data_IF_301093334970
#
_entry.id   IF_301093334970
#
_cell.length_a   1.000
_cell.length_b   1.000
_cell.length_c   1.000
_cell.angle_alpha   90.00
_cell.angle_beta   90.00
_cell.angle_gamma   90.00
#
_symmetry.space_group_name_H-M   'P 1'
#
loop_
_entity.id
_entity.type
_entity.pdbx_description
1 polymer ?
#
# COMPACT_ATOMS: atom_id res chain seq x y z
N UNK A 1 -32.23 -1.83 -8.68
CA UNK A 1 -30.97 -1.42 -9.59
C UNK A 1 -29.93 -1.10 -8.61
N UNK A 2 -29.74 -1.03 -6.77
CA UNK A 2 -29.15 0.10 -6.24
C UNK A 2 -28.37 -0.93 -5.36
N UNK A 3 -28.12 -2.42 -5.09
CA UNK A 3 -27.43 -3.28 -4.34
C UNK A 3 -26.18 -4.01 -4.83
N UNK A 4 -25.95 -3.61 -5.99
CA UNK A 4 -24.53 -4.21 -6.33
C UNK A 4 -23.61 -3.38 -6.07
N UNK A 5 -23.70 -1.92 -5.99
CA UNK A 5 -22.99 -1.26 -6.19
C UNK A 5 -21.76 -0.78 -4.47
N UNK A 6 -23.53 -1.31 -2.88
CA UNK A 6 -22.74 -1.33 -1.53
C UNK A 6 -21.63 -2.77 -1.78
N UNK A 7 -22.44 -3.50 -2.56
CA UNK A 7 -21.75 -5.02 -1.93
C UNK A 7 -20.16 -5.35 -2.19
N UNK A 8 -20.29 -4.34 -4.17
CA UNK A 8 -18.81 -4.62 -4.72
C UNK A 8 -17.53 -3.75 -3.81
N UNK A 9 -18.25 -2.65 -3.39
CA UNK A 9 -17.65 -1.34 -2.10
C UNK A 9 -17.00 -2.57 -1.06
N UNK A 10 -17.81 -3.24 -0.17
CA UNK A 10 -17.68 -3.90 0.75
C UNK A 10 -16.84 -5.04 0.68
N UNK A 11 -16.70 -5.55 -0.47
CA UNK A 11 -16.09 -6.46 -0.89
C UNK A 11 -14.46 -6.19 -1.37
N UNK A 12 -14.51 -4.82 -2.05
CA UNK A 12 -13.41 -4.63 -2.29
C UNK A 12 -12.16 -4.17 -0.81
N UNK A 13 -12.93 -3.21 -0.02
CA UNK A 13 -12.26 -3.60 1.72
C UNK A 13 -12.22 -4.26 2.61
N UNK A 14 -12.73 -5.56 2.03
CA UNK A 14 -12.21 -6.57 2.64
C UNK A 14 -11.34 -7.40 1.95
N UNK A 15 -11.00 -7.37 0.63
CA UNK A 15 -9.64 -7.85 0.60
C UNK A 15 -8.36 -6.85 0.37
N UNK A 16 -8.44 -5.82 0.49
CA UNK A 16 -7.67 -5.01 0.81
C UNK A 16 -7.26 -5.28 2.16
N UNK A 17 -7.91 -5.30 3.13
CA UNK A 17 -7.96 -5.87 4.57
C UNK A 17 -7.10 -7.24 4.77
N UNK A 18 -7.77 -8.06 3.83
CA UNK A 18 -6.98 -9.46 4.21
C UNK A 18 -5.84 -9.48 3.23
N UNK A 19 -5.65 -9.30 2.12
CA UNK A 19 -4.48 -9.17 1.58
C UNK A 19 -3.55 -9.80 1.75
N UNK A 20 -3.10 -8.87 3.07
CA UNK A 20 -1.61 -8.85 3.40
C UNK A 20 -1.74 -10.50 4.29
N UNK A 21 -2.63 -10.93 4.89
CA UNK A 21 -2.76 -12.51 5.54
C UNK A 21 -2.76 -13.45 4.50
N UNK A 22 -3.18 -13.31 3.33
CA UNK A 22 -3.31 -14.13 2.19
C UNK A 22 -1.73 -13.91 1.56
N UNK A 23 -1.04 -12.99 1.60
CA UNK A 23 0.59 -12.66 1.26
C UNK A 23 1.11 -13.27 2.21
N UNK A 24 0.83 -13.52 3.62
CA UNK A 24 1.37 -14.04 4.45
C UNK A 24 1.71 -15.80 4.34
N UNK A 25 0.35 -15.85 3.54
CA UNK A 25 -0.19 -17.79 4.04
C UNK A 25 0.61 -18.26 2.89
N UNK A 26 0.56 -17.94 1.32
CA UNK A 26 1.29 -17.93 0.51
C UNK A 26 2.87 -17.27 0.33
N UNK A 27 3.27 -17.10 1.46
CA UNK A 27 4.87 -16.39 0.93
C UNK A 27 4.87 -15.89 -0.21
N UNK A 28 6.59 -14.74 -0.17
CA UNK A 28 6.74 -14.55 -0.89
C UNK A 28 6.93 -14.79 -2.45
N UNK A 29 7.20 -16.29 -2.52
CA UNK A 29 7.68 -16.77 -3.47
C UNK A 29 6.34 -16.62 -4.44
N UNK A 30 4.91 -16.44 -3.86
CA UNK A 30 3.71 -16.41 -4.92
C UNK A 30 3.05 -15.12 -5.02
N UNK A 31 4.03 -14.02 -4.80
CA UNK A 31 3.59 -12.92 -4.65
C UNK A 31 2.99 -12.22 -6.42
N UNK A 32 3.72 -12.85 -7.08
CA UNK A 32 2.66 -12.29 -8.67
C UNK A 32 1.73 -12.65 -8.43
N UNK A 33 1.41 -13.54 -8.00
CA UNK A 33 -0.90 -14.17 -7.46
C UNK A 33 -1.36 -12.87 -7.44
N UNK A 34 -0.69 -12.21 -6.58
CA UNK A 34 -1.35 -11.57 -5.64
C UNK A 34 -1.54 -10.05 -6.07
N UNK A 35 0.30 -9.69 -7.02
CA UNK A 35 1.05 -8.11 -7.07
C UNK A 35 -0.13 -7.21 -7.73
N UNK A 36 -0.96 -7.69 -8.58
CA UNK A 36 -1.95 -7.19 -9.57
C UNK A 36 -2.77 -6.72 -9.37
N UNK A 37 -3.40 -7.58 -7.69
CA UNK A 37 -4.72 -7.45 -7.46
C UNK A 37 -4.29 -6.25 -6.06
N UNK A 38 -3.27 -6.60 -5.62
CA UNK A 38 -2.83 -5.44 -4.65
C UNK A 38 -2.45 -3.93 -5.33
N UNK A 39 -1.94 -3.69 -6.81
CA UNK A 39 -2.10 -2.71 -7.23
C UNK A 39 -3.67 -2.06 -7.65
N UNK A 40 -4.71 -2.63 -8.40
CA UNK A 40 -5.66 -2.67 -8.25
C UNK A 40 -6.42 -1.92 -6.78
N UNK A 41 -6.64 -2.47 -5.67
CA UNK A 41 -6.54 -2.09 -4.71
C UNK A 41 -6.11 -0.86 -4.48
N UNK A 42 -4.57 -0.11 -4.26
CA UNK A 42 -4.34 0.76 -4.19
C UNK A 42 -4.16 1.56 -5.05
N UNK A 43 -5.12 1.72 -6.29
CA UNK A 43 -5.58 2.38 -7.14
C UNK A 43 -7.36 2.42 -7.27
N UNK A 44 -8.11 2.06 -6.11
CA UNK A 44 -9.69 1.71 -5.93
C UNK A 44 -10.04 3.00 -6.15
N UNK A 45 -11.11 3.21 -6.69
CA UNK A 45 -11.95 4.79 -6.73
C UNK A 45 -12.50 5.01 -5.54
N UNK A 46 -12.54 4.10 -4.30
CA UNK A 46 -12.90 4.50 -2.78
C UNK A 46 -11.69 4.99 -2.00
N UNK A 47 -11.71 6.19 -1.71
CA UNK A 47 -10.65 6.32 -0.59
C UNK A 47 -10.26 5.53 0.71
N UNK A 48 -11.45 4.72 1.10
CA UNK A 48 -11.74 3.57 2.39
C UNK A 48 -11.04 2.28 1.95
N UNK A 49 -10.65 2.06 0.56
CA UNK A 49 -9.35 0.55 0.50
C UNK A 49 -8.48 1.13 0.17
N UNK A 50 -8.10 2.18 -0.79
CA UNK A 50 -6.79 2.88 -0.75
C UNK A 50 -6.27 3.09 0.97
N UNK A 51 -6.85 3.37 1.69
CA UNK A 51 -6.50 4.11 2.93
C UNK A 51 -6.54 2.89 3.62
N UNK A 52 -6.97 1.57 3.20
CA UNK A 52 -6.92 0.35 4.20
C UNK A 52 -5.52 -0.28 3.64
N UNK A 53 -5.46 -0.39 2.27
CA UNK A 53 -3.98 -0.68 1.56
C UNK A 53 -2.43 0.13 2.44
N UNK A 54 -2.88 1.15 2.11
CA UNK A 54 -1.73 2.56 2.98
C UNK A 54 -1.66 2.08 4.00
N UNK A 55 -2.20 1.81 5.03
CA UNK A 55 -2.05 1.61 6.45
C UNK A 55 -1.45 0.12 6.69
N UNK A 56 -1.54 -0.97 5.66
CA UNK A 56 -0.92 -2.42 5.69
C UNK A 56 0.23 -2.46 4.68
N UNK A 57 1.17 -1.37 4.14
CA UNK A 57 1.73 -1.81 3.00
C UNK A 57 3.38 -2.14 3.59
N UNK A 58 3.65 -2.13 5.09
CA UNK A 58 4.38 -2.06 5.56
C UNK A 58 4.77 -3.64 6.12
N UNK A 59 3.45 -3.99 6.45
CA UNK A 59 3.48 -5.06 6.73
C UNK A 59 3.49 -6.40 5.85
N UNK A 60 3.45 -5.67 4.20
CA UNK A 60 3.36 -6.40 2.97
C UNK A 60 4.68 -6.36 2.66
N UNK A 61 5.64 -5.03 3.23
CA UNK A 61 7.04 -5.42 3.12
C UNK A 61 7.81 -6.16 4.01
N UNK A 62 7.50 -6.04 4.68
CA UNK A 62 7.93 -7.44 5.54
C UNK A 62 7.59 -9.12 5.46
N UNK A 63 6.55 -9.18 4.57
CA UNK A 63 6.44 -10.49 3.82
C UNK A 63 6.82 -10.76 2.74
N UNK A 64 7.48 -9.81 2.01
CA UNK A 64 8.03 -9.80 0.49
C UNK A 64 9.55 -10.12 1.05
N UNK A 65 9.91 -8.94 1.65
CA UNK A 65 11.25 -8.69 1.86
C UNK A 65 11.49 -7.74 1.20
N UNK A 66 13.21 -7.19 1.25
CA UNK A 66 14.11 -5.75 1.08
C UNK A 66 13.72 -5.86 -0.28
N UNK A 67 14.04 -7.03 -1.16
CA UNK A 67 13.96 -7.14 -2.69
C UNK A 67 13.37 -6.56 -3.43
N UNK A 68 11.69 -7.44 -2.84
CA UNK A 68 10.50 -6.93 -3.53
C UNK A 68 9.81 -6.33 -3.00
N UNK A 69 9.69 -6.27 -2.37
CA UNK A 69 9.42 -4.47 -1.62
C UNK A 69 9.88 -3.85 -1.84
N UNK A 70 11.57 -3.56 -2.27
CA UNK A 70 11.30 -2.21 -3.05
C UNK A 70 11.55 -2.26 -3.93
N UNK A 71 11.15 -3.36 -4.76
CA UNK A 71 11.03 -3.11 -6.58
C UNK A 71 9.31 -2.63 -6.63
N UNK A 72 8.57 -3.73 -5.65
CA UNK A 72 7.04 -3.53 -6.06
C UNK A 72 6.07 -2.16 -5.36
N UNK A 73 6.72 -1.71 -3.64
CA UNK A 73 5.74 -1.66 -2.98
C UNK A 73 6.09 0.25 -3.39
N UNK A 74 7.52 0.23 -3.83
CA UNK A 74 8.03 2.09 -4.05
C UNK A 74 6.95 2.70 -4.64
N UNK A 75 6.75 1.89 -6.03
CA UNK A 75 5.80 2.68 -7.07
C UNK A 75 4.56 2.80 -6.13
N UNK A 76 3.76 1.77 -5.55
CA UNK A 76 2.50 2.27 -5.14
C UNK A 76 2.79 3.53 -3.53
N UNK A 77 3.58 2.84 -2.76
CA UNK A 77 3.79 3.93 -1.76
C UNK A 77 3.60 5.17 -2.44
N UNK A 78 4.50 5.54 -3.23
CA UNK A 78 5.05 7.04 -3.67
C UNK A 78 3.71 7.99 -4.74
N UNK A 79 1.97 6.70 -4.44
CA UNK A 79 0.81 7.06 -5.08
C UNK A 79 0.21 7.60 -3.47
N UNK A 80 0.07 6.95 -3.08
CA UNK A 80 -0.47 6.78 -1.42
C UNK A 80 -0.16 8.02 -1.10
N UNK A 81 1.12 8.24 -0.75
CA UNK A 81 1.73 9.67 -0.27
C UNK A 81 1.16 10.81 -0.92
N UNK A 82 1.11 10.88 -2.50
CA UNK A 82 0.25 12.00 -2.92
C UNK A 82 -1.34 11.94 -2.86
N UNK A 83 -1.54 10.97 -2.46
CA UNK A 83 -3.60 10.65 -1.87
C UNK A 83 -4.06 11.99 -0.93
N UNK A 84 -5.17 11.36 -0.56
CA UNK A 84 -6.33 12.47 0.04
C UNK A 84 -5.54 12.58 1.32
N UNK A 85 -5.80 12.92 2.34
CA UNK A 85 -5.07 13.33 3.18
C UNK A 85 -5.76 12.12 4.29
N UNK A 86 -6.38 11.53 4.48
CA UNK A 86 -6.86 10.51 5.15
C UNK A 86 -6.52 8.94 4.62
N UNK A 87 -6.15 9.02 3.74
CA UNK A 87 -5.14 7.99 2.96
C UNK A 87 -3.38 8.22 3.42
N UNK A 88 -3.26 9.39 2.98
CA UNK A 88 -1.71 9.88 3.50
C UNK A 88 -1.59 9.46 4.74
N UNK A 89 -2.02 9.66 5.65
CA UNK A 89 -1.82 9.45 7.29
C UNK A 89 -1.92 7.68 7.42
N UNK A 90 -2.47 7.09 6.09
CA UNK A 90 -2.22 5.70 6.59
C UNK A 90 -0.83 5.17 6.27
N UNK A 91 -0.12 5.61 4.92
CA UNK A 91 1.00 5.29 4.69
C UNK A 91 2.25 6.05 5.76
N UNK A 92 2.03 7.38 6.41
CA UNK A 92 2.58 8.22 6.80
C UNK A 92 2.84 7.56 8.38
N UNK A 93 1.84 7.08 9.24
CA UNK A 93 2.12 6.32 10.03
C UNK A 93 2.82 5.79 10.32
N UNK A 94 3.54 4.88 9.33
CA UNK A 94 4.06 3.75 9.32
C UNK A 94 5.83 3.80 8.31
N UNK A 95 6.02 5.17 8.40
CA UNK A 95 6.89 5.64 6.61
C UNK A 95 8.38 5.24 7.53
N UNK A 96 9.00 5.31 8.70
CA UNK A 96 10.13 5.03 9.12
C UNK A 96 10.36 3.73 9.24
N UNK A 97 9.23 2.74 9.80
CA UNK A 97 9.55 1.21 9.54
C UNK A 97 9.20 0.79 8.43
N UNK A 98 8.62 1.01 7.59
CA UNK A 98 8.31 0.64 5.98
C UNK A 98 9.89 1.05 5.33
N UNK A 99 10.26 2.51 5.48
CA UNK A 99 11.84 2.91 4.76
C UNK A 99 12.61 1.78 5.37
N UNK A 100 12.75 1.77 6.41
CA UNK A 100 14.02 0.67 6.54
C UNK A 100 13.94 -0.53 6.13
N UNK A 101 12.80 -1.04 5.69
CA UNK A 101 12.68 -2.47 4.98
C UNK A 101 12.85 -2.12 3.50
N UNK A 102 13.24 -1.36 3.30
CA UNK A 102 13.97 -1.18 1.59
C UNK A 102 14.69 -1.07 1.29
N UNK A 103 15.68 -1.32 0.41
CA UNK A 103 16.94 -1.24 -0.46
C UNK A 103 17.33 0.43 -0.20
N UNK A 104 18.52 0.71 0.01
CA UNK A 104 19.28 1.97 -0.13
C UNK A 104 18.58 2.84 -1.01
N UNK A 105 18.66 2.08 -2.27
CA UNK A 105 18.16 2.93 -3.59
C UNK A 105 16.48 3.25 -3.19
N UNK A 106 15.84 2.36 -2.60
CA UNK A 106 14.55 2.63 -2.82
C UNK A 106 14.11 3.88 -2.16
N UNK A 107 14.84 3.66 -0.53
CA UNK A 107 14.31 4.62 0.41
C UNK A 107 14.98 6.19 0.29
N UNK A 108 16.07 6.54 -0.42
CA UNK A 108 16.90 7.31 -0.97
C UNK A 108 15.64 8.04 -1.87
N UNK A 109 15.12 7.51 -2.59
CA UNK A 109 14.03 8.11 -3.37
C UNK A 109 13.15 9.25 -3.06
N UNK A 110 12.96 8.72 -1.40
CA UNK A 110 11.88 9.78 -0.67
C UNK A 110 12.55 10.94 0.16
N UNK A 111 14.44 10.97 0.24
CA UNK A 111 15.04 11.96 0.93
C UNK A 111 14.79 13.76 0.32
N UNK A 112 14.37 13.50 -0.75
CA UNK A 112 13.94 15.02 -1.95
C UNK A 112 12.54 15.23 -1.89
N UNK A 113 11.43 14.56 -1.33
CA UNK A 113 10.29 14.34 -1.06
C UNK A 113 9.82 14.24 0.65
N UNK A 114 10.84 14.24 1.55
CA UNK A 114 10.48 14.51 2.66
C UNK A 114 9.70 15.78 3.33
N UNK A 115 10.48 16.80 2.81
CA UNK A 115 9.57 18.15 2.73
C UNK A 115 7.53 18.62 1.89
N UNK A 116 7.63 17.58 1.31
CA UNK A 116 6.33 17.26 0.60
C UNK A 116 5.26 16.70 1.55
N UNK A 117 6.05 15.79 2.32
CA UNK A 117 5.13 14.88 3.93
C UNK A 117 4.47 15.98 4.95
N UNK A 118 5.14 17.28 4.68
CA UNK A 118 4.97 18.51 5.71
C UNK A 118 3.80 19.47 5.15
N UNK A 119 3.58 18.94 3.74
CA UNK A 119 2.33 19.45 3.17
C UNK A 119 0.95 19.25 3.39
N UNK A 120 0.10 19.77 4.29
CA UNK A 120 -1.45 19.75 3.49
C UNK A 120 -2.22 20.85 2.58
N UNK A 121 -2.53 19.74 1.94
CA UNK A 121 -3.38 20.97 0.94
C UNK A 121 -4.57 21.01 1.15
#
# INVERSE_FOLDING_TARGET
PSNASSTDIDMAHHCAFSLPAVALTLGPKHWDLLRDTYSTLASDRQWKVRRTVASSIHELAVILGEDMATQDLVPIFSGLIKDLDEVRIGALRHLSYFLRLLRPSGRNHFLPRLADFLKTE
#
